data_IF_979833088650
#
_entry.id   IF_979833088650
#
_cell.length_a   1.000
_cell.length_b   1.000
_cell.length_c   1.000
_cell.angle_alpha   90.00
_cell.angle_beta   90.00
_cell.angle_gamma   90.00
#
_symmetry.space_group_name_H-M   'P 1'
#
loop_
_entity.id
_entity.type
_entity.pdbx_description
1 polymer ?
#
# COMPACT_ATOMS: atom_id res chain seq x y z
N UNK A 1 -3.53 2.07 14.37
CA UNK A 1 -2.35 2.23 15.19
C UNK A 1 -1.76 3.12 14.05
N UNK A 2 -0.34 3.94 14.62
CA UNK A 2 0.17 5.32 14.04
C UNK A 2 1.42 4.68 13.65
N UNK A 3 1.88 5.29 12.77
CA UNK A 3 3.71 4.89 12.55
C UNK A 3 4.42 6.49 12.65
N UNK A 4 5.25 6.82 13.39
CA UNK A 4 6.22 7.48 13.24
C UNK A 4 7.40 7.17 12.81
N UNK A 5 7.82 7.66 11.56
CA UNK A 5 8.94 7.62 11.16
C UNK A 5 9.78 9.22 11.49
N UNK A 6 11.36 8.93 12.37
CA UNK A 6 11.89 9.84 12.68
C UNK A 6 13.16 10.07 12.07
N UNK A 7 13.95 10.72 11.25
CA UNK A 7 15.18 10.95 10.80
C UNK A 7 16.05 9.98 10.27
N UNK A 8 15.06 9.57 9.54
CA UNK A 8 15.21 7.94 8.95
C UNK A 8 15.99 8.50 7.43
N UNK A 9 16.89 7.61 7.49
CA UNK A 9 17.81 7.75 6.17
C UNK A 9 18.00 6.33 5.75
N UNK A 10 19.02 6.16 4.66
CA UNK A 10 19.02 4.97 4.36
C UNK A 10 19.92 5.28 2.95
N UNK A 11 21.11 4.26 3.08
CA UNK A 11 22.11 4.69 1.71
C UNK A 11 22.07 3.85 0.72
N UNK A 12 21.92 2.98 -0.35
CA UNK A 12 22.30 2.08 -1.00
C UNK A 12 23.91 1.53 -0.93
N UNK A 13 24.59 2.71 -1.51
CA UNK A 13 26.01 2.98 -1.36
C UNK A 13 26.43 3.97 -0.72
N UNK A 14 28.25 4.38 -0.77
CA UNK A 14 28.59 5.93 -0.54
C UNK A 14 28.06 6.69 -1.20
N UNK A 15 27.90 6.43 -2.45
CA UNK A 15 26.93 7.76 -3.63
C UNK A 15 25.60 7.70 -4.33
N UNK A 16 25.09 6.53 -3.19
CA UNK A 16 23.84 6.63 -4.10
C UNK A 16 22.93 6.80 -2.64
N UNK A 17 22.54 7.31 -2.16
CA UNK A 17 21.52 8.11 -0.57
C UNK A 17 20.13 8.31 -1.10
N UNK A 18 19.37 7.12 -0.95
CA UNK A 18 17.78 7.30 -1.41
C UNK A 18 16.58 8.13 -0.30
N UNK A 19 17.45 8.06 0.89
CA UNK A 19 16.36 8.57 1.70
C UNK A 19 17.44 9.53 2.41
N UNK A 20 17.05 10.63 2.83
CA UNK A 20 17.56 11.85 3.99
C UNK A 20 16.93 12.41 4.70
N UNK A 21 17.13 12.40 6.08
CA UNK A 21 16.23 12.94 7.25
C UNK A 21 15.10 13.05 7.33
N UNK A 22 14.27 11.70 6.55
CA UNK A 22 13.01 11.60 6.46
C UNK A 22 12.11 11.24 7.73
N UNK A 23 11.42 12.65 8.10
CA UNK A 23 10.36 12.09 9.25
C UNK A 23 8.95 12.33 8.80
N UNK A 24 7.86 11.38 9.35
CA UNK A 24 6.52 11.91 9.07
C UNK A 24 5.84 11.14 9.92
N UNK A 25 4.59 11.44 10.41
CA UNK A 25 3.58 10.67 11.16
C UNK A 25 2.55 10.10 9.98
N UNK A 26 2.16 8.63 9.80
CA UNK A 26 1.38 8.38 9.57
C UNK A 26 -0.34 7.94 10.12
N UNK A 27 -1.21 8.05 10.05
CA UNK A 27 -2.32 8.05 10.66
C UNK A 27 -3.29 6.62 10.22
N UNK A 28 -3.62 5.56 10.99
CA UNK A 28 -4.85 4.98 10.49
C UNK A 28 -6.13 5.85 10.14
N UNK A 29 -6.84 4.82 9.41
CA UNK A 29 -8.29 5.52 9.16
C UNK A 29 -8.29 6.96 7.94
N UNK A 30 -7.57 6.82 7.00
CA UNK A 30 -7.06 7.87 6.24
C UNK A 30 -6.09 7.49 5.05
N UNK A 31 -6.35 7.90 3.93
CA UNK A 31 -5.63 8.28 2.42
C UNK A 31 -4.67 8.76 2.75
N UNK A 32 -3.55 8.14 3.13
CA UNK A 32 -2.08 9.09 2.88
C UNK A 32 -1.18 9.38 1.44
N UNK A 33 -1.29 9.70 0.44
CA UNK A 33 -0.40 9.90 -1.11
C UNK A 33 1.36 10.20 0.00
N UNK A 34 2.03 9.51 -0.96
CA UNK A 34 3.16 10.28 -1.02
C UNK A 34 3.72 10.11 -2.75
N UNK A 35 3.44 11.53 -2.81
CA UNK A 35 3.76 11.37 -4.14
C UNK A 35 5.09 12.56 -4.49
N UNK A 36 5.94 12.00 -5.58
CA UNK A 36 6.91 12.19 -6.22
C UNK A 36 6.95 11.69 -7.27
N UNK A 37 8.27 12.23 -7.83
CA UNK A 37 8.99 11.87 -9.52
C UNK A 37 9.60 10.38 -9.44
N UNK A 38 10.23 9.55 -10.17
CA UNK A 38 10.29 8.95 -9.90
C UNK A 38 12.47 9.05 -9.47
N UNK A 39 12.48 7.65 -8.96
CA UNK A 39 13.78 8.17 -8.20
C UNK A 39 13.91 8.84 -6.66
N UNK A 40 12.33 9.29 -6.68
CA UNK A 40 12.23 9.95 -5.09
C UNK A 40 12.74 8.84 -3.67
N UNK A 41 12.71 8.41 -4.01
CA UNK A 41 12.86 7.43 -2.77
C UNK A 41 11.29 7.09 -1.99
N UNK A 42 10.63 6.82 -2.83
CA UNK A 42 9.30 6.22 -2.27
C UNK A 42 9.04 4.95 -2.21
N UNK A 43 9.67 3.80 -3.04
CA UNK A 43 9.82 2.56 -2.85
C UNK A 43 10.56 2.36 -2.04
N UNK A 44 12.01 2.84 -1.72
CA UNK A 44 12.98 2.72 -0.93
C UNK A 44 12.43 2.56 0.65
N UNK A 45 11.84 3.87 0.74
CA UNK A 45 11.15 3.97 2.43
C UNK A 45 9.83 2.69 2.32
N UNK A 46 8.43 2.66 1.25
CA UNK A 46 7.86 1.60 1.43
C UNK A 46 8.40 0.23 1.60
N UNK A 47 9.65 0.14 1.26
CA UNK A 47 10.85 -0.88 1.55
C UNK A 47 11.33 -1.58 3.19
N UNK A 48 11.25 -0.28 3.81
CA UNK A 48 11.79 -0.39 4.59
C UNK A 48 10.90 -0.32 5.87
N UNK A 49 9.52 0.54 5.77
CA UNK A 49 8.13 0.05 6.03
C UNK A 49 7.67 -1.54 6.33
N UNK A 50 8.16 -1.91 4.91
CA UNK A 50 7.59 -3.11 5.11
C UNK A 50 8.61 -4.15 5.42
N UNK A 51 9.40 -3.84 5.92
CA UNK A 51 10.68 -4.76 6.76
C UNK A 51 11.49 -5.05 5.98
N UNK A 52 11.53 -5.47 4.67
CA UNK A 52 12.03 -6.10 3.69
C UNK A 52 13.65 -5.38 3.53
N UNK A 53 14.09 -3.68 3.71
CA UNK A 53 15.39 -3.32 3.81
C UNK A 53 15.53 -2.48 4.98
N UNK A 54 16.91 -2.64 5.80
CA UNK A 54 17.18 -1.92 6.88
C UNK A 54 17.76 -0.39 6.56
N UNK A 55 17.12 0.73 7.14
CA UNK A 55 17.78 1.90 7.36
C UNK A 55 18.67 1.91 7.81
N UNK A 56 19.74 3.13 7.46
CA UNK A 56 20.91 3.68 7.22
C UNK A 56 20.82 3.80 8.57
N UNK A 57 20.25 4.90 9.08
CA UNK A 57 20.24 5.71 10.58
C UNK A 57 18.52 6.07 10.68
N UNK A 58 18.23 6.60 11.71
CA UNK A 58 16.49 7.29 12.32
C UNK A 58 16.17 6.00 13.36
N UNK A 59 14.57 5.74 13.10
CA UNK A 59 13.96 5.13 13.25
C UNK A 59 12.23 5.04 13.01
N UNK A 60 11.91 4.03 13.49
CA UNK A 60 10.21 3.82 13.08
C UNK A 60 9.31 3.51 14.46
N UNK A 61 8.53 4.19 14.58
CA UNK A 61 8.23 3.61 16.41
C UNK A 61 6.40 3.42 15.99
N UNK A 62 5.75 2.54 16.12
CA UNK A 62 4.33 1.96 16.10
C UNK A 62 3.59 2.28 17.26
N UNK A 63 2.75 2.86 17.31
CA UNK A 63 1.89 3.23 18.45
C UNK A 63 2.78 4.13 19.88
N UNK A 64 3.95 4.39 19.26
CA UNK A 64 5.21 5.19 19.96
C UNK A 64 6.47 4.75 20.57
N UNK A 65 6.12 2.99 20.49
CA UNK A 65 7.40 1.92 20.61
C UNK A 65 8.02 1.91 20.02
N UNK A 66 9.03 1.89 19.61
CA UNK A 66 10.60 1.67 18.74
C UNK A 66 10.40 -0.16 18.36
N UNK A 67 9.74 0.33 17.06
CA UNK A 67 9.96 -1.03 16.04
C UNK A 67 10.80 -2.10 15.97
N UNK A 68 11.27 -2.84 16.67
CA UNK A 68 12.52 -4.46 16.27
C UNK A 68 12.10 -4.54 15.16
N UNK A 69 12.65 -4.83 14.56
CA UNK A 69 12.70 -5.22 12.84
C UNK A 69 12.34 -6.79 13.40
N UNK A 70 12.94 -7.25 14.53
CA UNK A 70 12.51 -8.93 14.92
C UNK A 70 11.61 -9.26 15.61
N UNK A 71 10.85 -8.70 15.70
CA UNK A 71 9.37 -8.90 15.88
C UNK A 71 8.37 -8.54 14.75
N UNK A 72 7.55 -9.71 13.91
CA UNK A 72 7.00 -9.92 12.95
C UNK A 72 5.24 -8.74 13.43
N UNK A 73 5.24 -9.24 14.36
CA UNK A 73 3.79 -8.73 14.83
C UNK A 73 2.94 -7.85 14.47
N UNK A 74 3.37 -6.11 14.15
CA UNK A 74 3.10 -5.14 13.42
C UNK A 74 2.86 -5.89 11.95
N UNK A 75 3.49 -6.20 11.64
CA UNK A 75 3.63 -6.47 9.74
C UNK A 75 2.48 -7.67 9.77
N UNK A 76 2.48 -8.21 10.34
CA UNK A 76 0.62 -9.12 10.49
C UNK A 76 -0.50 -8.16 10.34
N UNK A 77 -0.11 -6.97 11.20
CA UNK A 77 -1.28 -5.81 10.86
C UNK A 77 -1.42 -5.36 9.16
N UNK A 78 -0.16 -5.23 8.35
CA UNK A 78 -0.31 -4.46 7.22
C UNK A 78 -0.41 -5.38 5.76
N UNK A 79 -1.34 -4.96 5.15
CA UNK A 79 -1.61 -5.36 3.43
C UNK A 79 -0.39 -4.83 3.17
N UNK A 80 0.02 -5.12 2.29
CA UNK A 80 1.15 -5.05 1.35
C UNK A 80 1.25 -5.11 -0.26
N UNK A 81 0.79 -4.00 -0.97
CA UNK A 81 1.11 -4.30 -2.67
C UNK A 81 2.12 -4.41 -3.39
N UNK A 82 3.17 -5.02 -3.79
CA UNK A 82 3.91 -3.86 -4.09
C UNK A 82 4.25 -3.69 -5.96
N UNK A 83 4.32 -2.78 -6.28
CA UNK A 83 4.92 -2.97 -8.05
C UNK A 83 5.02 -3.78 -8.63
N UNK A 84 5.61 -4.71 -8.45
CA UNK A 84 5.73 -5.81 -8.98
C UNK A 84 4.91 -7.19 -9.01
N UNK A 85 4.05 -7.55 -9.79
CA UNK A 85 3.39 -8.92 -9.04
C UNK A 85 3.63 -9.63 -8.23
N UNK A 86 3.12 -10.15 -7.28
CA UNK A 86 3.21 -11.33 -6.28
C UNK A 86 2.15 -11.98 -6.08
N UNK A 87 1.33 -12.26 -7.43
CA UNK A 87 0.14 -13.13 -6.91
C UNK A 87 0.74 -14.35 -7.97
N UNK A 88 0.42 -15.72 -7.75
CA UNK A 88 0.62 -17.03 -8.72
C UNK A 88 -0.56 -16.85 -9.95
N UNK A 89 0.18 -16.41 -10.88
CA UNK A 89 -0.26 -16.98 -12.29
C UNK A 89 -1.11 -17.98 -12.75
N UNK A 90 -0.46 -19.50 -12.02
CA UNK A 90 -1.05 -20.37 -12.11
C UNK A 90 -2.28 -20.99 -11.78
N UNK A 91 -2.70 -20.54 -10.99
CA UNK A 91 -3.38 -20.40 -9.97
C UNK A 91 -4.86 -19.70 -9.98
N UNK A 92 -6.13 -19.97 -9.83
CA UNK A 92 -7.62 -19.44 -9.55
C UNK A 92 -7.34 -17.88 -8.56
N UNK A 93 -8.06 -16.70 -8.96
CA UNK A 93 -8.14 -16.18 -8.21
C UNK A 93 -8.43 -16.59 -6.78
N UNK A 94 -9.85 -17.41 -6.79
CA UNK A 94 -9.82 -17.84 -5.24
C UNK A 94 -8.60 -18.38 -4.60
N UNK A 95 -8.33 -19.39 -5.48
CA UNK A 95 -6.75 -20.51 -4.77
C UNK A 95 -5.85 -19.42 -4.20
N UNK A 96 -5.43 -18.34 -4.83
CA UNK A 96 -4.71 -17.53 -4.44
C UNK A 96 -5.36 -16.35 -2.78
N UNK A 97 -6.66 -16.24 -2.60
CA UNK A 97 -7.17 -15.94 -1.86
C UNK A 97 -7.32 -16.80 -0.82
N UNK A 98 -7.73 -17.93 -0.93
CA UNK A 98 -7.48 -18.77 -0.05
C UNK A 98 -5.83 -19.50 0.56
N UNK A 99 -5.25 -19.41 -0.14
CA UNK A 99 -3.85 -19.57 0.28
C UNK A 99 -3.52 -18.67 1.14
N UNK A 100 -3.57 -17.02 0.67
CA UNK A 100 -3.07 -16.04 1.48
C UNK A 100 -4.03 -16.51 3.29
N UNK A 101 -5.42 -16.51 3.17
CA UNK A 101 -5.88 -16.34 3.87
C UNK A 101 -5.55 -17.23 5.20
N UNK A 102 -4.96 -19.08 4.71
CA UNK A 102 -4.24 -20.02 5.11
C UNK A 102 -3.11 -19.64 5.62
N UNK A 103 -2.12 -19.14 5.68
CA UNK A 103 -1.03 -18.10 5.66
C UNK A 103 -1.44 -17.45 7.00
N UNK A 104 -3.00 -16.73 6.83
CA UNK A 104 -3.00 -15.89 8.24
C UNK A 104 -3.56 -16.57 8.97
N UNK A 105 -3.76 -17.49 9.53
CA UNK A 105 -4.39 -18.05 9.89
C UNK A 105 -5.98 -18.37 10.45
N UNK A 106 -6.28 -17.93 9.26
CA UNK A 106 -8.00 -18.07 8.77
C UNK A 106 -8.78 -19.16 9.09
N UNK A 107 -9.95 -19.83 10.05
CA UNK A 107 -10.33 -20.70 9.42
C UNK A 107 -11.44 -20.73 8.39
N UNK A 108 -11.95 -21.76 8.05
CA UNK A 108 -12.49 -22.36 6.94
C UNK A 108 -13.53 -21.10 6.18
N UNK A 109 -14.48 -21.19 7.46
CA UNK A 109 -15.82 -20.36 7.85
C UNK A 109 -15.13 -18.46 7.41
N UNK A 110 -14.96 -18.39 8.08
CA UNK A 110 -14.40 -16.95 8.45
C UNK A 110 -13.91 -16.55 6.86
N UNK A 111 -12.95 -17.58 6.63
CA UNK A 111 -11.92 -17.18 5.29
C UNK A 111 -13.01 -17.11 3.75
N UNK A 112 -13.97 -18.27 3.68
CA UNK A 112 -15.61 -18.04 2.72
C UNK A 112 -15.93 -16.88 3.07
N UNK A 113 -16.60 -16.37 3.91
CA UNK A 113 -17.00 -15.18 3.84
C UNK A 113 -16.22 -14.08 3.67
N UNK A 114 -15.27 -14.19 4.55
CA UNK A 114 -14.23 -12.93 3.48
C UNK A 114 -13.55 -12.64 2.06
N UNK A 115 -14.11 -14.00 1.52
CA UNK A 115 -13.49 -14.11 0.56
C UNK A 115 -14.55 -13.75 -0.46
N UNK A 116 -15.87 -14.07 -0.33
CA UNK A 116 -17.06 -13.35 -0.67
C UNK A 116 -17.36 -12.20 -0.64
N UNK A 117 -17.13 -11.07 0.74
CA UNK A 117 -17.38 -10.29 0.82
C UNK A 117 -16.28 -9.17 -0.30
N UNK A 118 -14.90 -9.76 -0.30
CA UNK A 118 -13.66 -9.22 -1.11
C UNK A 118 -14.13 -9.38 -2.71
N UNK A 119 -14.89 -10.52 -3.18
CA UNK A 119 -15.20 -10.98 -4.73
C UNK A 119 -15.98 -9.16 -4.78
N UNK A 120 -17.08 -9.24 -3.79
CA UNK A 120 -18.13 -8.53 -4.03
C UNK A 120 -17.75 -6.67 -3.62
N UNK A 121 -16.37 -6.53 -3.31
CA UNK A 121 -16.13 -5.23 -2.51
C UNK A 121 -15.41 -4.70 -4.38
N UNK A 122 -14.83 -5.77 -4.74
CA UNK A 122 -13.57 -5.67 -5.81
C UNK A 122 -14.43 -5.78 -7.06
N UNK A 123 -15.90 -6.58 -7.30
CA UNK A 123 -16.46 -6.91 -8.62
C UNK A 123 -15.56 -7.74 -9.40
N UNK A 124 -15.32 -8.80 -8.26
CA UNK A 124 -14.28 -9.97 -9.33
C UNK A 124 -14.94 -11.55 -9.43
N UNK A 125 -16.83 -11.19 -9.73
CA UNK A 125 -17.34 -12.71 -9.63
C UNK A 125 -17.06 -13.00 -11.04
N UNK A 126 -17.02 -12.52 -11.80
CA UNK A 126 -17.10 -13.14 -13.29
C UNK A 126 -16.10 -13.84 -13.41
N UNK A 127 -14.73 -13.37 -12.98
CA UNK A 127 -13.07 -13.92 -13.08
C UNK A 127 -12.53 -14.47 -11.66
N UNK A 128 -13.35 -14.21 -10.64
CA UNK A 128 -12.46 -15.12 -9.79
C UNK A 128 -12.26 -16.62 -9.93
N UNK A 129 -12.38 -17.07 -10.69
CA UNK A 129 -12.33 -18.68 -10.51
C UNK A 129 -11.51 -19.07 -11.86
N UNK A 130 -10.89 -18.15 -12.50
CA UNK A 130 -10.06 -17.99 -13.59
C UNK A 130 -8.81 -18.13 -13.30
N UNK A 131 -7.66 -18.91 -13.86
CA UNK A 131 -6.41 -18.74 -13.89
C UNK A 131 -5.88 -17.27 -14.35
N UNK A 132 -5.21 -16.20 -12.74
CA UNK A 132 -4.67 -15.21 -13.03
C UNK A 132 -3.92 -14.50 -13.94
N UNK A 133 -2.98 -15.85 -14.78
CA UNK A 133 -2.20 -15.32 -16.01
C UNK A 133 -3.40 -14.88 -17.11
N UNK A 134 -4.16 -15.39 -16.84
CA UNK A 134 -5.52 -14.71 -18.25
C UNK A 134 -5.94 -13.88 -17.79
N UNK A 135 -6.32 -12.97 -16.26
CA UNK A 135 -6.68 -11.79 -16.63
C UNK A 135 -6.02 -10.98 -16.74
N UNK A 136 -7.00 -9.55 -17.29
CA UNK A 136 -6.74 -7.90 -17.75
C UNK A 136 -5.75 -7.56 -16.43
N UNK A 137 -4.85 -6.47 -16.55
CA UNK A 137 -3.96 -5.96 -15.78
C UNK A 137 -4.59 -4.95 -14.52
N UNK A 138 -6.07 -4.48 -15.14
CA UNK A 138 -6.90 -3.95 -13.63
C UNK A 138 -7.80 -5.22 -13.16
N UNK A 139 -8.14 -6.55 -13.23
CA UNK A 139 -8.28 -7.12 -12.38
C UNK A 139 -7.82 -7.99 -12.19
N UNK A 140 -6.29 -8.36 -12.64
CA UNK A 140 -4.93 -8.75 -11.78
C UNK A 140 -4.93 -7.58 -10.39
N UNK A 141 -4.49 -6.75 -10.20
CA UNK A 141 -4.43 -5.53 -9.72
C UNK A 141 -5.41 -5.58 -8.90
N UNK A 142 -6.83 -5.66 -8.97
CA UNK A 142 -7.94 -5.54 -7.63
C UNK A 142 -7.94 -6.97 -6.87
N UNK A 143 -7.42 -8.05 -7.59
CA UNK A 143 -7.07 -9.47 -6.79
C UNK A 143 -5.83 -9.18 -5.64
N UNK A 144 -4.66 -8.56 -6.67
CA UNK A 144 -3.50 -8.57 -5.38
C UNK A 144 -3.88 -7.75 -3.90
N UNK A 145 -4.82 -6.44 -4.52
CA UNK A 145 -5.27 -5.78 -2.74
C UNK A 145 -6.19 -6.44 -2.60
N UNK A 146 -7.05 -6.90 -2.82
CA UNK A 146 -8.09 -8.15 -1.97
C UNK A 146 -7.53 -9.32 -1.20
N UNK A 147 -6.07 -9.63 -1.96
CA UNK A 147 -5.57 -10.37 -0.85
C UNK A 147 -4.66 -9.99 -0.12
N UNK A 148 -4.14 -8.73 -0.28
CA UNK A 148 -3.44 -8.18 1.12
C UNK A 148 -4.53 -7.49 1.81
N UNK A 149 -6.08 -7.66 1.83
CA UNK A 149 -7.15 -7.27 2.35
C UNK A 149 -7.64 -8.42 3.33
N UNK A 150 -7.28 -9.73 2.74
CA UNK A 150 -7.86 -11.07 3.59
C UNK A 150 -7.66 -11.15 4.79
N UNK A 151 -7.18 -10.38 5.77
CA UNK A 151 -6.46 -10.38 7.18
C UNK A 151 -7.03 -9.36 8.05
N UNK A 152 -7.82 -8.90 6.96
CA UNK A 152 -8.43 -7.33 7.57
C UNK A 152 -7.26 -6.63 8.46
N UNK A 153 -6.65 -5.88 7.37
CA UNK A 153 -5.58 -5.41 8.35
C UNK A 153 -5.50 -3.94 8.36
N UNK A 154 -5.09 -3.26 9.40
CA UNK A 154 -5.20 -1.70 9.94
C UNK A 154 -4.71 -1.01 9.08
N UNK A 155 -3.58 -1.28 8.16
CA UNK A 155 -3.08 -0.82 7.10
C UNK A 155 -3.14 -1.54 5.83
N UNK A 156 -3.07 -0.65 4.76
CA UNK A 156 -3.12 -1.25 3.58
C UNK A 156 -1.61 -0.07 2.70
N UNK A 157 -0.36 -0.97 2.25
CA UNK A 157 0.67 0.01 2.04
C UNK A 157 0.44 -0.66 0.09
N UNK A 158 0.41 0.35 -0.48
CA UNK A 158 0.24 0.11 -1.88
C UNK A 158 1.87 1.01 -2.56
N UNK A 159 2.33 0.27 -3.33
CA UNK A 159 3.69 0.84 -3.93
C UNK A 159 3.23 0.98 -5.85
N UNK A 160 2.75 2.34 -6.48
CA UNK A 160 2.43 2.35 -7.67
C UNK A 160 1.33 1.58 -8.20
N UNK A 161 -0.25 1.18 -7.73
CA UNK A 161 -0.78 0.35 -7.92
C UNK A 161 -1.49 0.59 -9.22
N UNK A 162 -1.59 1.53 -9.53
CA UNK A 162 -2.48 1.77 -10.77
C UNK A 162 -1.63 1.72 -11.97
N UNK A 163 -0.31 1.68 -11.44
CA UNK A 163 1.07 1.79 -12.70
C UNK A 163 0.22 0.75 -13.87
N UNK A 164 0.12 1.09 -15.03
CA UNK A 164 -0.34 0.34 -16.38
C UNK A 164 -1.39 0.52 -16.39
N UNK A 165 -2.32 0.69 -15.40
CA UNK A 165 -3.80 1.19 -16.07
C UNK A 165 -4.35 1.93 -16.34
N UNK A 166 -5.46 1.80 -17.34
CA UNK A 166 -6.30 2.74 -18.15
C UNK A 166 -6.90 3.74 -16.99
N UNK A 167 -7.45 4.98 -17.48
CA UNK A 167 -8.08 5.58 -16.72
C UNK A 167 -8.95 5.38 -16.07
N UNK A 168 -9.98 4.71 -16.79
CA UNK A 168 -11.29 3.87 -16.03
C UNK A 168 -10.96 3.25 -15.03
N UNK A 169 -10.08 1.82 -15.13
CA UNK A 169 -9.42 1.15 -14.02
C UNK A 169 -8.69 2.11 -12.66
N UNK A 170 -8.25 3.19 -12.98
CA UNK A 170 -7.35 3.73 -12.30
C UNK A 170 -8.66 4.61 -11.48
N UNK A 171 -9.43 5.14 -11.73
CA UNK A 171 -10.67 6.07 -11.29
C UNK A 171 -11.24 5.13 -10.40
N UNK A 172 -11.55 4.08 -11.00
CA UNK A 172 -12.00 2.66 -10.10
C UNK A 172 -11.48 2.28 -9.03
N UNK A 173 -9.83 2.01 -8.88
CA UNK A 173 -9.25 1.54 -7.95
C UNK A 173 -9.28 2.95 -6.95
N UNK A 174 -8.95 4.45 -7.10
CA UNK A 174 -9.07 4.89 -6.23
C UNK A 174 -10.37 4.70 -5.59
N UNK A 175 -11.87 4.61 -5.91
CA UNK A 175 -12.81 4.72 -5.82
C UNK A 175 -13.09 3.11 -4.65
N UNK A 176 -12.43 2.52 -5.22
CA UNK A 176 -12.60 1.52 -3.84
C UNK A 176 -11.45 1.47 -2.92
N UNK A 177 -10.54 2.36 -2.96
CA UNK A 177 -9.82 2.50 -1.68
C UNK A 177 -10.08 3.29 -0.79
N UNK A 178 -10.62 4.03 -1.22
CA UNK A 178 -11.21 5.81 -0.07
C UNK A 178 -12.88 4.63 0.07
N UNK A 179 -13.25 3.78 -0.56
CA UNK A 179 -14.35 3.08 0.77
C UNK A 179 -13.84 2.45 1.07
N UNK A 180 -12.84 1.81 1.03
CA UNK A 180 -12.25 1.02 1.92
C UNK A 180 -11.82 1.74 3.48
N UNK A 181 -11.04 2.92 3.33
CA UNK A 181 -11.02 3.88 4.35
C UNK A 181 -11.97 3.74 4.72
N UNK A 182 -13.24 4.28 4.79
CA UNK A 182 -14.28 4.37 5.24
C UNK A 182 -15.22 3.26 5.95
N UNK A 183 -14.97 2.11 5.29
CA UNK A 183 -16.08 1.16 5.39
C UNK A 183 -15.15 0.25 6.85
N UNK A 184 -13.72 0.31 6.22
CA UNK A 184 -13.30 -0.85 6.94
C UNK A 184 -12.02 -0.45 8.17
N UNK A 185 -12.17 1.11 7.90
CA UNK A 185 -10.91 2.06 9.09
C UNK A 185 -9.85 1.64 8.98
N UNK A 186 -9.50 0.95 7.67
CA UNK A 186 -7.98 0.70 7.20
C UNK A 186 -7.24 2.15 6.78
N UNK A 187 -6.16 2.31 7.45
CA UNK A 187 -5.05 3.49 6.95
C UNK A 187 -4.84 2.88 5.76
N UNK A 188 -4.62 3.67 4.39
CA UNK A 188 -3.68 3.57 3.16
C UNK A 188 -2.38 4.52 3.22
N UNK A 189 -1.27 3.84 2.83
CA UNK A 189 -0.10 4.85 2.14
C UNK A 189 0.12 4.63 0.71
N UNK A 190 -0.34 5.23 0.49
CA UNK A 190 -0.75 5.34 -1.23
C UNK A 190 0.90 5.69 -2.16
N UNK A 191 1.62 5.13 -2.76
CA UNK A 191 2.98 5.70 -2.92
C UNK A 191 2.54 6.02 -4.33
N UNK A 192 2.10 6.89 -5.07
CA UNK A 192 2.65 7.49 -6.65
C UNK A 192 2.91 8.23 -7.03
N UNK A 193 3.17 8.70 -8.51
CA UNK A 193 3.64 9.86 -9.12
C UNK A 193 2.90 10.70 -9.98
N UNK A 194 1.59 10.02 -10.16
CA UNK A 194 0.33 10.78 -10.49
C UNK A 194 -0.51 11.52 -9.72
N UNK A 195 -1.09 12.84 -9.72
CA UNK A 195 -1.62 13.28 -8.55
C UNK A 195 -3.31 13.20 -8.54
N UNK A 196 -3.62 12.65 -9.85
CA UNK A 196 -5.42 12.79 -10.37
C UNK A 196 -5.94 11.50 -9.79
N UNK A 197 -4.94 10.50 -8.59
CA UNK A 197 -5.65 9.32 -7.80
C UNK A 197 -6.11 10.31 -6.44
N UNK A 198 -5.52 11.26 -5.51
CA UNK A 198 -5.43 11.48 -4.52
C UNK A 198 -6.87 12.25 -4.84
N UNK A 199 -7.59 12.66 -3.63
CA UNK A 199 -8.91 13.22 -3.24
C UNK A 199 -8.33 14.71 -2.40
N UNK A 200 -9.31 15.40 -2.69
CA UNK A 200 -9.40 16.89 -1.48
C UNK A 200 -9.62 16.32 -0.21
N UNK A 201 -8.87 16.05 0.94
CA UNK A 201 -8.82 16.12 2.32
C UNK A 201 -7.95 15.10 2.34
N UNK A 202 -7.13 14.00 1.52
CA UNK A 202 -6.22 13.09 2.11
C UNK A 202 -5.09 13.69 1.93
N UNK A 203 -4.13 13.23 2.93
CA UNK A 203 -3.46 13.58 3.53
C UNK A 203 -2.02 13.50 2.62
N UNK A 204 -1.09 14.35 2.11
CA UNK A 204 -0.09 14.37 0.78
C UNK A 204 1.62 14.56 1.63
N UNK A 205 2.25 13.49 1.71
CA UNK A 205 3.58 13.82 1.33
C UNK A 205 4.54 13.81 0.42
N UNK A 206 5.26 15.03 -0.10
CA UNK A 206 5.96 14.77 -1.29
C UNK A 206 7.21 14.56 -0.76
N UNK A 207 7.58 14.04 -2.03
CA UNK A 207 9.28 13.76 -2.19
C UNK A 207 9.92 13.82 -2.82
N UNK A 208 11.43 14.47 -2.90
CA UNK A 208 12.11 14.30 -3.78
C UNK A 208 13.47 14.52 -3.68
N UNK A 209 14.46 13.64 -4.27
CA UNK A 209 15.85 13.53 -4.32
C UNK A 209 15.96 12.71 -2.19
N UNK A 210 14.84 11.97 -2.04
CA UNK A 210 15.08 11.51 -0.95
C UNK A 210 14.92 12.23 0.22
N UNK A 211 14.49 13.35 0.57
CA UNK A 211 13.98 14.12 1.00
C UNK A 211 12.14 14.50 0.98
N UNK A 212 11.84 14.70 1.99
CA UNK A 212 10.35 15.48 2.48
C UNK A 212 10.28 16.81 2.05
N UNK A 213 9.68 17.21 0.92
CA UNK A 213 9.80 18.47 0.61
C UNK A 213 7.77 19.33 0.86
N UNK A 214 7.21 17.97 1.59
CA UNK A 214 5.70 18.53 1.99
C UNK A 214 5.29 17.93 2.76
N UNK A 215 4.97 18.23 3.88
CA UNK A 215 3.41 17.32 4.51
C UNK A 215 2.77 18.05 5.35
N UNK A 216 0.83 17.49 4.48
CA UNK A 216 0.02 18.56 4.71
C UNK A 216 -1.28 17.51 4.17
N UNK A 217 -1.90 18.39 3.73
CA UNK A 217 -3.24 17.95 3.59
C UNK A 217 -3.75 17.96 1.46
N UNK A 218 -4.24 17.83 0.81
CA UNK A 218 -4.28 17.61 -0.48
C UNK A 218 -5.75 18.08 -0.81
N UNK A 219 -5.03 19.44 -1.15
CA UNK A 219 -6.38 20.47 -1.81
C UNK A 219 -6.87 20.41 -2.85
N UNK A 220 -5.61 20.81 -4.03
CA UNK A 220 -5.89 20.76 -5.38
C UNK A 220 -4.67 20.60 -6.16
N UNK A 221 -4.68 20.20 -7.40
CA UNK A 221 -4.15 20.00 -8.38
C UNK A 221 -2.94 20.89 -8.08
N UNK A 222 -3.45 21.68 -8.39
CA UNK A 222 -2.07 23.58 -8.76
C UNK A 222 -1.16 23.18 -7.39
N UNK A 223 -1.81 22.88 -6.18
CA UNK A 223 -0.87 22.22 -5.08
C UNK A 223 0.37 22.05 -5.47
N UNK A 224 0.23 20.96 -6.18
CA UNK A 224 1.23 19.83 -6.81
C UNK A 224 2.11 19.75 -7.98
N UNK A 225 1.62 21.15 -8.45
CA UNK A 225 1.87 21.38 -10.18
C UNK A 225 2.67 22.67 -9.83
N UNK A 226 2.97 23.59 -8.40
CA UNK A 226 3.39 24.91 -7.96
C UNK A 226 4.96 24.46 -7.53
#
# INVERSE_FOLDING_TARGET
MKFAVKNLSHNYSKKVRAIRNFSTELNSHKVTALLGPNGAGKSTLFKILAGLIRQTSGSIEINGTSWDRNDPEPLGKIGFVFQDPTIDGMRSGTANLTYAGQLQGLDNNSLKNRIEELVATFDMGDYITRPVGSLSGGQRRRLEIARALIHRPIWLFLDEPSTGLDIDNRLKLSEIIHLLVNSEGCGVLWCTHIPDELRSGDNLIMMKEGEKIFDGHFDSLEQVMS
#
